data_IF_887844202892
#
_entry.id   IF_887844202892
#
_cell.length_a   1.000
_cell.length_b   1.000
_cell.length_c   1.000
_cell.angle_alpha   90.00
_cell.angle_beta   90.00
_cell.angle_gamma   90.00
#
_symmetry.space_group_name_H-M   'P 1'
#
loop_
_entity.id
_entity.type
_entity.pdbx_description
1 polymer ?
#
# COMPACT_ATOMS: atom_id res chain seq x y z
N UNK A 1 11.06 16.39 -11.64
CA UNK A 1 10.40 15.89 -10.89
C UNK A 1 9.13 16.91 -9.76
N UNK A 2 10.22 18.23 -9.83
CA UNK A 2 9.90 19.16 -9.03
C UNK A 2 9.05 20.28 -10.36
N UNK A 3 8.05 19.71 -11.58
CA UNK A 3 7.35 19.84 -12.37
C UNK A 3 5.96 19.41 -12.45
N UNK A 4 5.84 18.59 -11.48
CA UNK A 4 4.36 17.65 -11.72
C UNK A 4 4.04 18.06 -10.27
N UNK A 5 2.40 18.42 -10.91
CA UNK A 5 1.92 18.87 -9.94
C UNK A 5 1.41 17.70 -8.32
N UNK A 6 0.86 18.45 -7.40
CA UNK A 6 0.91 17.48 -6.36
C UNK A 6 -0.31 16.73 -6.13
N UNK A 7 -0.14 15.08 -5.65
CA UNK A 7 -1.07 14.68 -4.62
C UNK A 7 -1.55 14.62 -3.53
N UNK A 8 -2.79 15.03 -3.38
CA UNK A 8 -3.24 15.44 -1.88
C UNK A 8 -4.39 14.24 -1.60
N UNK A 9 -4.36 14.08 0.12
CA UNK A 9 -5.07 13.04 0.34
C UNK A 9 -6.70 13.34 -0.08
N UNK A 10 -7.03 14.67 -0.16
CA UNK A 10 -8.45 15.18 -0.73
C UNK A 10 -8.77 14.53 -2.17
N UNK A 11 -7.78 14.51 -3.24
CA UNK A 11 -7.81 13.43 -4.15
C UNK A 11 -8.15 12.11 -4.28
N UNK A 12 -7.98 11.70 -3.31
CA UNK A 12 -7.69 9.80 -3.39
C UNK A 12 -9.64 9.93 -2.18
N UNK A 13 -10.04 10.99 -1.78
CA UNK A 13 -11.50 10.94 -1.34
C UNK A 13 -12.24 11.53 -2.38
N UNK A 14 -11.67 12.36 -2.90
CA UNK A 14 -13.07 12.47 -3.86
C UNK A 14 -13.13 11.42 -5.27
N UNK A 15 -12.34 10.88 -5.41
CA UNK A 15 -12.35 9.63 -6.07
C UNK A 15 -12.89 8.32 -5.75
N UNK A 16 -13.29 8.26 -4.96
CA UNK A 16 -13.23 7.02 -3.64
C UNK A 16 -14.73 6.41 -4.60
N UNK A 17 -14.25 4.90 -4.38
CA UNK A 17 -13.48 4.40 -3.91
C UNK A 17 -12.23 3.66 -4.77
N UNK A 18 -12.52 3.93 -5.83
CA UNK A 18 -11.58 3.11 -6.71
C UNK A 18 -11.16 4.01 -7.77
N UNK A 19 -11.63 5.20 -7.81
CA UNK A 19 -11.28 6.19 -8.91
C UNK A 19 -9.20 6.40 -9.46
N UNK A 20 -9.07 6.26 -8.31
CA UNK A 20 -7.22 6.48 -8.61
C UNK A 20 -6.95 4.75 -9.41
N UNK A 21 -7.73 3.90 -9.09
CA UNK A 21 -6.86 2.72 -10.35
C UNK A 21 -6.67 3.07 -11.86
N UNK A 22 -4.79 2.60 -12.01
CA UNK A 22 -4.67 2.81 -13.36
C UNK A 22 -4.95 1.22 -14.15
N UNK A 23 -5.70 -0.07 -13.41
CA UNK A 23 -6.07 -0.69 -14.22
C UNK A 23 -7.52 -1.25 -13.79
N UNK A 24 -7.92 -2.37 -14.84
CA UNK A 24 -9.91 -3.25 -14.19
C UNK A 24 -9.51 -3.61 -13.52
N UNK A 25 -10.49 -3.05 -12.39
CA UNK A 25 -10.49 -3.59 -10.98
C UNK A 25 -10.30 -5.30 -11.10
N UNK A 26 -10.83 -5.78 -11.90
CA UNK A 26 -10.49 -7.33 -12.49
C UNK A 26 -9.33 -8.03 -12.11
N UNK A 27 -8.03 -6.82 -12.32
CA UNK A 27 -6.58 -7.07 -11.92
C UNK A 27 -6.22 -6.60 -10.57
N UNK A 28 -6.96 -6.17 -9.74
CA UNK A 28 -6.70 -5.81 -8.26
C UNK A 28 -6.93 -6.82 -7.64
N UNK A 29 -5.68 -7.59 -6.54
CA UNK A 29 -5.89 -8.55 -6.22
C UNK A 29 -5.80 -8.40 -4.50
N UNK A 30 -5.85 -6.84 -4.39
CA UNK A 30 -6.07 -7.02 -2.68
C UNK A 30 -6.18 -4.80 -2.84
N UNK A 31 -7.42 -4.95 -1.76
CA UNK A 31 -8.07 -3.64 -1.07
C UNK A 31 -7.32 -3.37 0.03
N UNK A 32 -6.72 -2.26 0.72
CA UNK A 32 -6.40 -1.99 1.97
C UNK A 32 -6.96 -0.46 1.94
N UNK A 33 -7.21 -0.07 3.32
CA UNK A 33 -8.24 1.23 3.60
C UNK A 33 -6.88 2.13 4.83
N UNK A 34 -7.28 3.39 4.81
CA UNK A 34 -6.34 4.02 5.77
C UNK A 34 -7.64 3.83 7.02
N UNK A 35 -7.33 4.07 7.94
CA UNK A 35 -7.81 3.97 9.51
C UNK A 35 -8.64 5.05 9.48
N UNK A 36 -8.70 5.56 8.30
CA UNK A 36 -9.99 7.32 8.66
C UNK A 36 -9.67 8.34 9.58
N UNK A 37 -8.73 8.39 10.70
CA UNK A 37 -8.52 8.65 11.75
C UNK A 37 -9.05 10.33 11.52
N UNK A 38 -9.19 11.14 10.13
CA UNK A 38 -9.35 12.46 9.95
C UNK A 38 -10.45 12.35 8.60
N UNK A 39 -11.61 11.40 9.04
CA UNK A 39 -12.64 11.19 7.85
C UNK A 39 -12.55 9.87 7.26
N UNK A 40 -13.68 9.87 6.21
CA UNK A 40 -14.05 8.87 5.48
C UNK A 40 -12.41 7.96 5.12
N UNK A 41 -12.55 6.69 4.87
CA UNK A 41 -11.17 6.12 4.74
C UNK A 41 -10.37 6.41 3.30
N UNK A 42 -9.56 6.05 2.96
CA UNK A 42 -8.82 6.51 1.70
C UNK A 42 -8.25 4.79 1.59
N UNK A 43 -9.21 4.15 0.03
CA UNK A 43 -9.30 3.06 -0.55
C UNK A 43 -7.65 2.95 -1.17
N UNK A 44 -6.97 1.89 -1.08
CA UNK A 44 -5.79 1.58 -1.86
C UNK A 44 -5.87 0.60 -2.54
N UNK A 45 -5.50 0.13 -4.29
CA UNK A 45 -5.40 -1.46 -4.50
C UNK A 45 -4.22 -1.92 -5.20
N UNK A 46 -4.36 -3.08 -5.25
CA UNK A 46 -2.88 -3.50 -5.68
C UNK A 46 -2.86 -4.88 -6.37
N UNK A 47 -2.25 -4.73 -8.12
CA UNK A 47 -1.99 -5.89 -8.52
C UNK A 47 -1.07 -7.03 -7.85
N UNK A 48 -1.03 -8.58 -8.63
CA UNK A 48 0.01 -9.60 -8.08
C UNK A 48 1.08 -9.25 -8.15
N UNK A 49 1.36 -8.39 -9.23
CA UNK A 49 2.87 -7.68 -9.48
C UNK A 49 3.02 -6.63 -8.07
N UNK A 50 2.20 -6.14 -7.86
CA UNK A 50 2.39 -4.62 -6.48
C UNK A 50 2.62 -5.86 -5.41
N UNK A 51 2.06 -6.85 -5.26
CA UNK A 51 1.99 -7.53 -3.53
C UNK A 51 3.69 -8.37 -3.52
N UNK A 52 3.89 -8.66 -4.87
CA UNK A 52 5.83 -9.52 -4.85
C UNK A 52 6.25 -8.35 -4.53
N UNK A 53 6.26 -6.87 -5.01
CA UNK A 53 7.23 -6.22 -4.76
C UNK A 53 7.30 -5.53 -3.52
N UNK A 54 5.99 -5.46 -2.81
CA UNK A 54 5.56 -5.39 -1.21
C UNK A 54 6.49 -6.21 -0.81
N UNK A 55 6.49 -7.39 -1.21
CA UNK A 55 6.47 -8.83 -0.24
C UNK A 55 8.67 -8.37 -0.31
N UNK A 56 8.84 -8.27 -1.32
CA UNK A 56 10.25 -7.92 -1.56
C UNK A 56 10.77 -7.08 -0.93
N UNK A 57 10.32 -5.90 -0.90
CA UNK A 57 10.75 -4.36 0.14
C UNK A 57 10.42 -4.73 1.36
N UNK A 58 9.43 -5.34 1.68
CA UNK A 58 9.28 -5.95 3.56
C UNK A 58 10.40 -6.85 3.99
N UNK A 59 10.80 -7.61 2.87
CA UNK A 59 11.76 -8.78 3.06
C UNK A 59 13.46 -7.89 3.04
N UNK A 60 13.35 -7.23 2.09
CA UNK A 60 14.64 -6.43 2.32
C UNK A 60 14.76 -5.23 3.33
N UNK A 61 14.02 -4.87 4.13
CA UNK A 61 13.92 -3.69 5.29
C UNK A 61 14.13 -5.04 6.56
N UNK A 62 13.55 -6.11 6.50
CA UNK A 62 13.99 -7.14 7.84
C UNK A 62 15.41 -7.25 7.73
N UNK A 63 15.75 -7.53 6.20
CA UNK A 63 17.26 -8.32 6.18
C UNK A 63 18.29 -6.68 6.50
N UNK A 64 17.68 -5.53 6.14
CA UNK A 64 18.49 -4.55 6.52
C UNK A 64 18.68 -4.13 7.99
N UNK A 65 17.61 -4.67 9.19
CA UNK A 65 17.44 -4.65 10.08
C UNK A 65 18.20 -6.06 10.88
N UNK A 66 19.46 -6.50 10.01
CA UNK A 66 19.63 -7.61 10.62
C UNK A 66 19.06 -9.02 10.67
N UNK A 67 17.82 -9.10 10.03
CA UNK A 67 17.02 -10.44 10.10
C UNK A 67 17.90 -11.33 9.37
N UNK A 68 17.45 -12.81 9.36
CA UNK A 68 18.32 -13.52 8.35
C UNK A 68 17.45 -14.93 8.20
N UNK A 69 17.44 -15.62 7.60
CA UNK A 69 16.23 -16.87 7.01
C UNK A 69 17.17 -17.99 8.21
N UNK A 70 15.82 -18.25 8.57
CA UNK A 70 15.91 -18.98 10.03
C UNK A 70 15.32 -18.42 11.16
N UNK A 71 14.97 -17.03 11.08
CA UNK A 71 14.48 -16.21 12.64
C UNK A 71 13.45 -15.79 12.59
N UNK A 72 13.04 -16.28 13.94
CA UNK A 72 11.53 -16.00 14.56
C UNK A 72 10.93 -14.21 14.33
N UNK A 73 10.45 -14.11 13.78
CA UNK A 73 9.73 -12.30 13.37
C UNK A 73 8.28 -12.28 14.17
N UNK A 74 7.91 -11.83 15.34
CA UNK A 74 6.67 -11.54 15.89
C UNK A 74 6.12 -10.46 15.30
N UNK A 75 4.90 -10.05 14.86
CA UNK A 75 4.28 -9.43 14.11
C UNK A 75 3.13 -9.17 14.61
N UNK A 76 3.45 -7.66 15.51
CA UNK A 76 2.39 -7.00 16.07
C UNK A 76 2.24 -6.00 15.69
N UNK A 77 1.93 -5.58 14.39
CA UNK A 77 1.14 -4.22 13.82
C UNK A 77 -0.15 -4.51 13.90
N UNK A 78 -1.06 -3.35 14.66
CA UNK A 78 -2.31 -3.28 14.62
C UNK A 78 -2.86 -2.59 13.21
N UNK A 79 -4.40 -3.63 13.68
CA UNK A 79 -4.70 -3.00 12.26
C UNK A 79 -6.17 -2.46 12.08
#
# INVERSE_FOLDING_TARGET
>A
IARFPYTTKADLRETYPFGMFAVPREKIRRLHASSGTTGRPTVVGYTDNDLSNWADLVARSLRAAGARPGDRVHVSYGY
#
